data_IF_121465873382
#
_entry.id   IF_121465873382
#
_cell.length_a   1.000
_cell.length_b   1.000
_cell.length_c   1.000
_cell.angle_alpha   90.00
_cell.angle_beta   90.00
_cell.angle_gamma   90.00
#
_symmetry.space_group_name_H-M   'P 1'
#
loop_
_entity.id
_entity.type
_entity.pdbx_description
1 polymer ?
#
# COMPACT_ATOMS: atom_id res chain seq x y z
N UNK A 1 12.21 -21.33 14.08
CA UNK A 1 12.15 -21.39 12.50
C UNK A 1 12.16 -20.79 11.46
N UNK A 2 12.70 -20.75 10.36
CA UNK A 2 12.39 -19.72 8.97
C UNK A 2 11.74 -20.46 7.99
N UNK A 3 10.76 -19.53 7.71
CA UNK A 3 9.74 -20.25 6.68
C UNK A 3 9.78 -19.31 5.10
N UNK A 4 10.33 -20.03 4.20
CA UNK A 4 10.45 -19.32 2.98
C UNK A 4 8.92 -19.29 2.27
N UNK A 5 8.98 -18.12 1.96
CA UNK A 5 7.06 -18.43 0.84
C UNK A 5 7.75 -17.59 -0.58
N UNK A 6 7.28 -18.15 -1.42
CA UNK A 6 7.21 -17.33 -3.05
C UNK A 6 6.35 -16.33 -2.62
N UNK A 7 7.22 -14.60 -3.29
CA UNK A 7 6.31 -13.83 -3.26
C UNK A 7 6.07 -12.78 -4.83
N UNK A 8 5.11 -12.08 -4.87
CA UNK A 8 5.27 -11.25 -6.12
C UNK A 8 4.33 -10.60 -5.88
N UNK A 9 4.79 -9.05 -7.16
CA UNK A 9 4.14 -8.19 -6.86
C UNK A 9 2.42 -7.99 -6.83
N UNK A 10 2.11 -6.72 -6.54
CA UNK A 10 0.55 -6.65 -6.02
C UNK A 10 0.11 -6.38 -7.93
N UNK A 11 0.71 -5.62 -8.52
CA UNK A 11 0.34 -5.25 -9.82
C UNK A 11 0.44 -6.83 -11.01
N UNK A 12 1.58 -7.96 -10.61
CA UNK A 12 1.17 -8.92 -11.17
C UNK A 12 0.29 -10.10 -11.01
N UNK A 13 0.30 -10.22 -9.28
CA UNK A 13 -1.10 -10.64 -8.87
C UNK A 13 -2.59 -10.40 -9.33
N UNK A 14 -2.49 -9.19 -9.57
CA UNK A 14 -4.03 -8.53 -9.67
C UNK A 14 -4.44 -8.72 -11.54
N UNK A 15 -3.08 -8.07 -12.49
CA UNK A 15 -3.44 -7.51 -13.58
C UNK A 15 -3.01 -8.90 -14.52
N UNK A 16 -2.73 -9.72 -14.35
CA UNK A 16 -2.70 -11.40 -14.72
C UNK A 16 -4.32 -11.89 -14.44
N UNK A 17 -4.87 -11.40 -13.21
CA UNK A 17 -5.94 -12.14 -13.01
C UNK A 17 -7.29 -11.42 -14.08
N UNK A 18 -7.30 -10.16 -14.02
CA UNK A 18 -8.19 -9.09 -14.10
C UNK A 18 -7.01 -7.99 -15.22
N UNK A 19 -6.45 -8.33 -16.19
CA UNK A 19 -5.89 -7.62 -17.35
C UNK A 19 -6.70 -6.19 -17.82
N UNK A 20 -7.94 -6.08 -17.56
CA UNK A 20 -9.10 -4.99 -17.58
C UNK A 20 -9.75 -4.14 -16.50
N UNK A 21 -8.70 -4.13 -15.32
CA UNK A 21 -8.79 -3.65 -14.21
C UNK A 21 -8.98 -1.61 -14.50
N UNK A 22 -9.92 -1.40 -14.15
CA UNK A 22 -10.03 0.00 -14.64
C UNK A 22 -9.87 1.12 -13.42
N UNK A 23 -10.14 1.22 -12.60
CA UNK A 23 -10.32 1.64 -11.32
C UNK A 23 -10.58 0.48 -9.98
N UNK A 24 -9.93 1.25 -8.79
CA UNK A 24 -10.12 0.53 -7.94
C UNK A 24 -10.64 1.57 -7.17
N UNK A 25 -11.75 1.56 -6.24
CA UNK A 25 -11.77 2.55 -5.17
C UNK A 25 -11.03 2.73 -3.71
N UNK A 26 -11.08 1.26 -3.18
CA UNK A 26 -9.62 1.46 -1.85
C UNK A 26 -8.89 0.06 -2.11
N UNK A 27 -7.72 0.26 -2.10
CA UNK A 27 -6.37 -0.26 -1.62
C UNK A 27 -6.30 -0.44 0.10
N UNK A 28 -6.50 -1.73 0.98
CA UNK A 28 -6.23 -1.93 2.21
C UNK A 28 -4.96 -2.67 1.72
N UNK A 29 -3.79 -2.27 2.37
CA UNK A 29 -2.87 -3.18 2.87
C UNK A 29 -2.54 -3.42 4.33
N UNK A 30 -2.59 -4.40 4.49
CA UNK A 30 -2.91 -4.49 5.90
C UNK A 30 -1.94 -6.30 6.41
N UNK A 31 -0.93 -5.72 6.22
CA UNK A 31 0.48 -6.84 5.96
C UNK A 31 1.64 -6.82 7.07
N UNK A 32 1.88 -7.73 8.40
CA UNK A 32 2.50 -7.42 9.14
C UNK A 32 4.00 -6.74 8.80
N UNK A 33 4.31 -5.42 8.90
CA UNK A 33 5.41 -4.81 8.32
C UNK A 33 6.05 -5.30 7.15
N UNK A 34 5.42 -5.46 6.13
CA UNK A 34 6.13 -5.39 4.36
C UNK A 34 5.19 -4.37 3.58
N UNK A 35 4.65 -3.33 4.36
CA UNK A 35 3.56 -2.27 4.00
C UNK A 35 4.37 -1.70 2.91
N UNK A 36 5.70 -1.23 2.92
CA UNK A 36 6.68 -0.42 1.89
C UNK A 36 6.92 -1.59 0.78
N UNK A 37 7.15 -2.68 0.65
CA UNK A 37 7.13 -4.21 -0.52
C UNK A 37 5.93 -3.95 -0.94
N UNK A 38 5.24 -3.94 -0.47
CA UNK A 38 3.79 -4.17 -1.46
C UNK A 38 3.43 -3.12 -2.01
N UNK A 39 3.50 -1.53 -1.54
CA UNK A 39 3.15 -0.42 -1.97
C UNK A 39 4.74 -0.24 -3.43
N UNK A 40 5.12 -0.46 -2.99
CA UNK A 40 6.76 -0.61 -4.51
C UNK A 40 6.22 -1.68 -5.56
N UNK A 41 5.76 -2.78 -4.97
CA UNK A 41 4.89 -3.92 -5.96
C UNK A 41 3.65 -3.20 -6.38
N UNK A 42 3.19 -1.64 -6.17
CA UNK A 42 1.54 -1.80 -6.67
C UNK A 42 1.71 -0.27 -7.34
N UNK A 43 3.24 -0.28 -8.59
CA UNK A 43 2.92 0.74 -9.16
C UNK A 43 2.05 0.94 -9.85
N UNK A 44 0.78 0.09 -10.86
CA UNK A 44 0.45 0.56 -12.34
C UNK A 44 -1.34 -0.16 -10.97
N UNK A 45 -1.38 -0.38 -10.13
CA UNK A 45 -2.40 -0.88 -9.52
C UNK A 45 -2.87 0.68 -8.43
N UNK A 46 -1.44 1.22 -8.36
CA UNK A 46 -1.96 2.43 -7.05
C UNK A 46 -2.23 3.66 -8.75
N UNK A 47 -1.92 3.82 -9.61
CA UNK A 47 -2.51 5.03 -10.24
C UNK A 47 -3.87 4.75 -10.56
N UNK A 48 -4.85 3.23 -10.84
CA UNK A 48 -5.89 3.40 -10.75
C UNK A 48 -6.76 3.36 -9.56
N UNK A 49 -6.38 3.70 -8.48
CA UNK A 49 -6.55 3.57 -6.96
C UNK A 49 -7.04 5.00 -6.57
N UNK A 50 -8.30 5.16 -6.17
CA UNK A 50 -9.07 6.91 -5.13
C UNK A 50 -8.04 6.67 -3.71
N UNK A 51 -8.07 5.89 -2.94
CA UNK A 51 -7.80 5.66 -1.39
C UNK A 51 -6.71 4.47 -1.30
N UNK A 52 -5.95 5.02 -0.56
CA UNK A 52 -4.89 3.58 -0.21
C UNK A 52 -5.10 4.00 1.71
N UNK A 53 -5.23 2.53 2.10
CA UNK A 53 -5.28 2.46 3.71
C UNK A 53 -3.67 1.30 4.04
N UNK A 54 -2.93 1.90 4.85
CA UNK A 54 -1.48 1.28 5.21
C UNK A 54 -0.97 1.64 6.76
N UNK A 55 -0.72 0.75 7.31
CA UNK A 55 -0.15 0.52 8.69
C UNK A 55 2.02 1.57 8.04
N UNK A 56 1.90 1.98 9.30
CA UNK A 56 3.42 2.29 8.77
C UNK A 56 3.90 2.90 10.81
N UNK A 57 4.93 2.91 10.57
CA UNK A 57 5.63 3.12 12.02
C UNK A 57 6.71 4.47 11.63
N UNK A 58 7.61 5.21 12.46
CA UNK A 58 8.31 6.48 12.47
C UNK A 58 9.37 5.98 11.45
N UNK A 59 10.03 4.64 11.50
CA UNK A 59 11.08 3.98 9.92
C UNK A 59 10.33 3.65 8.86
N UNK A 60 9.22 3.72 9.01
CA UNK A 60 8.65 2.84 7.55
C UNK A 60 7.85 4.26 6.63
N UNK A 61 7.14 5.30 7.25
CA UNK A 61 6.20 6.23 6.85
C UNK A 61 7.17 6.90 5.58
N UNK A 62 8.38 7.21 6.19
CA UNK A 62 8.72 8.28 5.02
C UNK A 62 8.93 7.86 3.20
N UNK A 63 9.51 6.18 3.74
CA UNK A 63 9.17 5.27 2.36
C UNK A 63 8.05 5.06 1.91
N UNK A 64 6.78 4.85 2.43
CA UNK A 64 5.49 5.06 2.17
C UNK A 64 5.39 6.28 1.66
N UNK A 65 5.37 7.02 1.82
CA UNK A 65 5.34 9.10 1.54
C UNK A 65 6.26 8.76 -0.25
N UNK A 66 7.15 8.72 -0.39
CA UNK A 66 7.93 8.70 -1.16
C UNK A 66 7.23 7.88 -2.60
N UNK A 67 6.85 6.71 -2.12
CA UNK A 67 5.86 5.92 -3.10
C UNK A 67 4.62 6.58 -3.05
N UNK A 68 3.97 7.13 -2.55
CA UNK A 68 2.57 7.69 -2.77
C UNK A 68 3.15 9.04 -3.20
N UNK A 69 3.56 9.31 -4.01
CA UNK A 69 3.80 11.57 -4.11
C UNK A 69 2.20 11.92 -4.88
N UNK A 70 1.50 11.21 -5.02
CA UNK A 70 0.70 11.08 -6.05
C UNK A 70 -0.81 11.49 -4.48
N UNK A 71 -0.16 11.57 -3.64
CA UNK A 71 -1.62 11.19 -2.53
C UNK A 71 -1.77 12.31 -1.39
N UNK A 72 -2.05 12.66 -1.01
CA UNK A 72 -2.63 13.35 0.21
C UNK A 72 -2.42 12.22 1.23
N UNK A 73 -1.63 12.12 2.85
CA UNK A 73 -1.79 11.58 3.31
C UNK A 73 -2.20 11.79 4.47
N UNK A 74 -3.05 11.21 5.09
CA UNK A 74 -3.33 11.64 6.46
C UNK A 74 -3.69 10.59 7.85
N UNK A 75 -3.47 11.02 8.80
CA UNK A 75 -3.62 10.03 9.92
C UNK A 75 -4.75 9.68 10.04
N UNK A 76 -5.05 8.07 10.63
CA UNK A 76 -6.90 7.84 11.01
C UNK A 76 -6.28 7.67 12.44
N UNK A 77 -5.50 6.29 13.11
CA UNK A 77 -5.73 6.00 14.38
C UNK A 77 -4.26 5.28 14.56
N UNK A 78 -4.34 5.06 15.65
CA UNK A 78 -3.31 4.52 15.74
C UNK A 78 -3.06 2.82 16.07
N UNK A 79 -2.81 2.30 15.47
CA UNK A 79 -3.29 0.07 15.35
C UNK A 79 -1.93 -0.38 16.31
N UNK A 80 -0.98 0.47 16.78
CA UNK A 80 0.19 -0.40 18.01
C UNK A 80 1.03 0.06 18.57
N UNK A 81 1.57 -0.38 19.44
CA UNK A 81 3.14 0.51 20.24
C UNK A 81 3.63 1.29 19.38
N UNK A 82 3.73 1.60 18.08
CA UNK A 82 4.99 2.19 17.58
C UNK A 82 4.53 2.05 16.12
N UNK A 83 3.53 1.83 15.73
CA UNK A 83 2.48 1.74 14.28
C UNK A 83 1.40 2.66 14.57
N UNK A 84 0.91 3.47 13.20
CA UNK A 84 -0.50 4.13 12.76
C UNK A 84 -0.98 3.61 11.57
N UNK A 85 -2.16 3.67 11.67
CA UNK A 85 -3.15 3.28 10.31
C UNK A 85 -2.88 4.91 9.36
N UNK A 86 -2.82 4.77 8.17
CA UNK A 86 -2.80 6.34 7.48
C UNK A 86 -3.90 5.68 6.49
N UNK A 87 -4.25 7.01 5.60
CA UNK A 87 -5.32 7.16 4.53
C UNK A 87 -4.40 7.95 3.79
N UNK A 88 -4.23 7.48 2.50
CA UNK A 88 -3.68 7.97 1.22
C UNK A 88 -4.83 8.59 0.17
N UNK A 89 -5.01 9.60 0.39
CA UNK A 89 -5.70 10.03 -1.10
C UNK A 89 -5.71 10.45 -2.59
N UNK A 90 -6.08 10.45 -3.23
CA UNK A 90 -5.55 10.49 -4.85
C UNK A 90 -5.67 12.14 -4.66
N UNK A 91 -4.51 12.75 -5.59
CA UNK A 91 -5.06 14.32 -5.47
C UNK A 91 -5.77 14.38 -6.70
N UNK A 92 -6.47 14.67 -7.16
CA UNK A 92 -7.21 15.67 -8.46
C UNK A 92 -6.69 16.17 -9.31
#
# INVERSE_FOLDING_TARGET
MRVEVEADTLDNIVLSKIPSLKHVKLLKVDVEGAEVEVLKGSTNILKLTDYVIFEASKQTIENCLEILPGFDVKFIERSGPETNNFIAIKRN
#
